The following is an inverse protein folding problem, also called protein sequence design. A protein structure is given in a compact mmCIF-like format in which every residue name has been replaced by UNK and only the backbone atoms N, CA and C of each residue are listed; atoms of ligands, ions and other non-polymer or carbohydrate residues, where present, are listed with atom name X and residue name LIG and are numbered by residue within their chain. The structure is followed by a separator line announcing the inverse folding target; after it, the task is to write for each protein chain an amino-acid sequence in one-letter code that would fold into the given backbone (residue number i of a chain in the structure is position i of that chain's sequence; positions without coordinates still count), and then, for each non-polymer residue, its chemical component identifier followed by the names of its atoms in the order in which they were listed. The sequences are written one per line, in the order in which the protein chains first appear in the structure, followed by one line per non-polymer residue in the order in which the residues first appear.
data_IF_800603303633
#
_entry.id   IF_800603303633
#
_cell.length_a   1.000
_cell.length_b   1.000
_cell.length_c   1.000
_cell.angle_alpha   90.00
_cell.angle_beta   90.00
_cell.angle_gamma   90.00
#
_symmetry.space_group_name_H-M   'P 1'
#
loop_
_entity.id
_entity.type
_entity.pdbx_description
1 polymer ?
#
# COMPACT_ATOMS: atom_id res chain seq x y z
N UNK A 1 17.58 35.36 -42.29
CA UNK A 1 16.27 35.14 -41.62
C UNK A 1 15.88 34.51 -40.02
N UNK A 2 15.68 35.41 -39.21
CA UNK A 2 15.72 34.67 -37.99
C UNK A 2 14.21 34.93 -37.32
N UNK A 3 13.50 33.75 -37.14
CA UNK A 3 12.54 33.54 -36.81
C UNK A 3 12.16 33.13 -35.70
N UNK A 4 12.02 33.92 -34.59
CA UNK A 4 11.40 34.13 -33.07
C UNK A 4 10.04 33.30 -32.86
N UNK A 5 9.51 32.38 -32.28
CA UNK A 5 8.19 31.56 -31.96
C UNK A 5 8.06 32.33 -30.62
N UNK A 6 6.86 32.81 -30.37
CA UNK A 6 6.58 33.84 -29.17
C UNK A 6 5.37 33.20 -28.91
N UNK A 7 5.66 31.49 -28.08
CA UNK A 7 4.12 30.81 -27.31
C UNK A 7 4.07 31.89 -25.95
N UNK A 8 3.25 32.69 -26.27
CA UNK A 8 2.67 33.29 -25.01
C UNK A 8 1.90 32.40 -24.20
N UNK A 9 2.18 31.33 -23.14
CA UNK A 9 1.64 30.57 -22.12
C UNK A 9 0.82 31.35 -21.10
N UNK A 10 -0.78 32.02 -21.75
CA UNK A 10 -1.71 32.35 -20.65
C UNK A 10 -1.28 31.58 -19.31
N UNK A 11 -1.03 31.58 -18.36
CA UNK A 11 -0.99 31.12 -17.22
C UNK A 11 -2.40 31.40 -16.70
N UNK A 12 -2.81 29.79 -15.46
CA UNK A 12 -4.41 29.94 -15.62
C UNK A 12 -4.39 30.70 -13.83
N UNK A 13 -5.02 31.57 -14.04
CA UNK A 13 -5.13 32.57 -12.71
C UNK A 13 -6.22 31.64 -11.87
N UNK A 14 -5.23 31.08 -10.33
CA UNK A 14 -6.06 29.80 -9.56
C UNK A 14 -7.02 31.14 -8.85
N UNK A 15 -8.01 31.31 -8.60
CA UNK A 15 -8.96 31.74 -8.04
C UNK A 15 -8.57 31.05 -6.47
N UNK A 16 -8.13 32.07 -5.65
CA UNK A 16 -7.75 31.60 -4.38
C UNK A 16 -8.92 31.55 -3.32
N UNK A 17 -9.55 29.92 -3.26
CA UNK A 17 -9.86 29.77 -1.87
C UNK A 17 -8.87 28.96 -1.24
N UNK A 18 -8.48 29.35 0.43
CA UNK A 18 -7.59 28.55 0.82
C UNK A 18 -7.71 27.53 1.14
N UNK A 19 -7.20 26.38 0.68
CA UNK A 19 -7.87 24.80 1.17
C UNK A 19 -7.21 24.55 2.12
N UNK A 20 -8.60 23.90 3.00
CA UNK A 20 -8.13 24.11 4.18
C UNK A 20 -7.28 22.71 4.46
N UNK A 21 -6.12 22.55 5.27
CA UNK A 21 -5.10 21.25 6.11
C UNK A 21 -5.97 20.42 6.27
N UNK A 22 -5.06 19.10 6.30
CA UNK A 22 -6.18 17.86 5.82
C UNK A 22 -5.35 17.38 7.44
N UNK A 23 -5.75 16.96 8.12
CA UNK A 23 -5.63 16.65 10.06
C UNK A 23 -4.87 15.26 9.26
N UNK A 24 -5.19 14.09 9.12
CA UNK A 24 -5.02 12.64 8.91
C UNK A 24 -3.30 12.66 8.10
N UNK A 25 -2.94 13.65 7.40
CA UNK A 25 -1.49 13.98 7.06
C UNK A 25 -0.48 14.15 7.67
N UNK A 26 -1.04 14.69 9.10
CA UNK A 26 0.05 15.10 9.90
C UNK A 26 0.48 13.80 11.08
N UNK A 27 1.58 14.31 11.51
CA UNK A 27 2.46 13.63 12.58
C UNK A 27 1.59 14.55 14.07
N UNK A 28 2.35 13.97 15.16
CA UNK A 28 1.81 14.59 16.14
C UNK A 28 2.18 15.63 16.46
N UNK A 29 3.51 15.72 16.65
CA UNK A 29 3.75 17.10 16.15
C UNK A 29 3.61 18.07 15.49
N UNK A 30 3.11 18.10 14.55
CA UNK A 30 2.88 19.00 13.44
C UNK A 30 1.09 19.17 13.94
N UNK A 31 0.81 18.31 14.43
CA UNK A 31 -0.93 18.79 15.04
C UNK A 31 -1.03 19.87 16.56
N UNK A 32 0.69 19.38 17.33
CA UNK A 32 0.79 20.02 18.20
C UNK A 32 1.04 21.45 17.95
N UNK A 33 1.97 21.70 16.82
CA UNK A 33 2.58 22.99 16.45
C UNK A 33 0.85 24.01 15.32
N UNK A 34 0.16 23.06 14.91
CA UNK A 34 -1.02 23.80 14.77
C UNK A 34 -2.12 24.28 16.00
N UNK A 35 -1.80 23.13 16.39
CA UNK A 35 -2.60 23.89 18.02
C UNK A 35 -2.64 24.92 18.56
N UNK A 36 -0.96 24.64 19.03
CA UNK A 36 -0.71 26.14 19.31
C UNK A 36 -0.86 27.09 18.56
N UNK A 37 -0.56 27.16 17.24
CA UNK A 37 -0.96 28.49 16.24
C UNK A 37 -2.36 29.04 16.20
N UNK A 38 -3.26 28.17 16.77
CA UNK A 38 -4.51 28.22 17.05
C UNK A 38 -4.62 29.10 18.72
N UNK A 39 -3.74 29.33 19.58
CA UNK A 39 -3.81 29.83 20.74
C UNK A 39 -4.65 28.32 21.42
N UNK A 40 -4.37 26.99 20.78
CA UNK A 40 -4.97 26.13 22.11
C UNK A 40 -4.01 25.04 22.75
N UNK A 41 -5.02 25.26 24.35
CA UNK A 41 -3.88 24.62 25.54
C UNK A 41 -2.85 23.10 24.41
N UNK A 42 -1.63 22.77 24.79
CA UNK A 42 -0.87 21.52 24.45
C UNK A 42 -1.75 20.45 24.17
N UNK A 43 -2.47 19.96 25.40
CA UNK A 43 -3.05 18.50 24.86
C UNK A 43 -3.94 18.43 24.15
N UNK A 44 -4.35 19.90 23.38
CA UNK A 44 -5.07 19.43 22.29
C UNK A 44 -5.27 18.60 21.28
N UNK A 45 -3.68 18.51 20.80
CA UNK A 45 -3.33 17.70 20.03
C UNK A 45 -3.66 16.06 20.46
N UNK A 46 -3.24 16.32 22.06
CA UNK A 46 -3.65 14.77 22.40
C UNK A 46 -4.84 14.02 22.15
N UNK A 47 -6.07 15.12 22.47
CA UNK A 47 -7.07 14.78 22.10
C UNK A 47 -7.90 14.48 20.87
N UNK A 48 -7.28 15.23 20.06
CA UNK A 48 -8.14 15.43 18.50
C UNK A 48 -7.31 13.86 17.92
N UNK A 49 -5.99 13.27 18.41
CA UNK A 49 -5.42 12.26 18.24
C UNK A 49 -6.31 10.95 18.61
N UNK A 50 -6.64 11.13 20.06
CA UNK A 50 -7.76 10.04 20.51
C UNK A 50 -8.67 9.89 20.14
N UNK A 51 -9.14 10.76 19.61
CA UNK A 51 -10.89 10.59 19.00
C UNK A 51 -10.60 10.54 17.96
N UNK A 52 -9.67 10.80 16.79
CA UNK A 52 -9.70 10.37 15.26
C UNK A 52 -9.46 9.09 15.40
N UNK A 53 -8.02 8.65 16.23
CA UNK A 53 -7.68 6.94 16.01
C UNK A 53 -7.58 6.71 16.75
N UNK A 54 -8.27 6.27 18.31
CA UNK A 54 -8.54 5.48 19.31
C UNK A 54 -10.27 5.38 19.53
N UNK A 55 -10.86 6.33 19.15
CA UNK A 55 -12.12 6.46 19.41
C UNK A 55 -13.29 6.34 18.20
N UNK A 56 -11.91 6.29 17.06
CA UNK A 56 -12.61 6.01 15.96
C UNK A 56 -13.71 7.65 15.45
N UNK A 57 -13.58 8.36 15.42
CA UNK A 57 -14.64 9.36 15.63
C UNK A 57 -14.59 9.40 13.91
N UNK A 58 -15.86 9.96 13.31
CA UNK A 58 -15.53 10.18 12.00
C UNK A 58 -15.68 11.75 12.00
N UNK A 59 -15.62 12.07 12.79
CA UNK A 59 -16.39 14.15 12.82
C UNK A 59 -16.18 14.16 14.33
N UNK A 60 -15.72 15.47 13.95
CA UNK A 60 -15.43 16.72 15.05
C UNK A 60 -16.97 16.85 15.95
N UNK A 61 -17.96 16.24 15.48
CA UNK A 61 -19.04 16.76 16.38
C UNK A 61 -19.21 15.66 17.61
N UNK A 62 -18.50 14.49 17.48
CA UNK A 62 -18.56 13.14 18.36
C UNK A 62 -17.47 13.80 19.48
N UNK A 63 -16.54 14.54 19.60
CA UNK A 63 -15.45 15.00 20.55
C UNK A 63 -15.95 15.91 21.41
N UNK A 64 -16.57 14.80 22.57
CA UNK A 64 -17.40 15.40 23.52
C UNK A 64 -16.86 16.48 24.85
N UNK A 65 -15.31 16.22 24.44
CA UNK A 65 -14.49 16.93 25.59
C UNK A 65 -13.77 18.09 24.82
N UNK A 66 -14.56 18.38 23.94
CA UNK A 66 -13.93 19.78 23.29
C UNK A 66 -15.03 20.60 23.54
N UNK A 67 -15.45 21.64 23.66
CA UNK A 67 -16.26 22.93 23.52
C UNK A 67 -17.22 23.07 22.74
N UNK A 68 -18.66 23.72 23.08
CA UNK A 68 -19.23 23.80 21.29
C UNK A 68 -18.40 24.42 19.99
N UNK A 69 -18.19 25.56 20.88
CA UNK A 69 -17.38 26.84 20.20
C UNK A 69 -15.93 26.05 19.37
N UNK A 70 -15.24 25.30 20.40
CA UNK A 70 -14.28 24.59 19.95
C UNK A 70 -14.47 23.59 18.63
N UNK A 71 -15.54 23.00 18.78
CA UNK A 71 -16.33 21.95 17.53
C UNK A 71 -16.73 22.96 16.41
N UNK A 72 -17.28 24.20 16.25
CA UNK A 72 -17.52 24.79 15.12
C UNK A 72 -16.15 25.55 14.47
N UNK A 73 -15.15 25.79 15.14
CA UNK A 73 -14.09 26.49 15.04
C UNK A 73 -12.96 25.17 14.06
N UNK A 74 -12.93 23.68 14.82
CA UNK A 74 -12.45 22.36 14.36
C UNK A 74 -13.04 22.15 12.83
N UNK A 75 -14.34 22.14 12.47
CA UNK A 75 -15.17 22.57 11.31
C UNK A 75 -14.83 23.29 10.66
N UNK A 76 -14.98 24.54 10.50
CA UNK A 76 -14.23 25.74 9.70
C UNK A 76 -12.90 25.37 9.26
N UNK A 77 -12.02 25.06 10.24
CA UNK A 77 -10.26 25.05 10.15
C UNK A 77 -9.75 23.81 9.43
N UNK A 78 -10.15 23.34 9.72
CA UNK A 78 -9.73 21.78 9.94
C UNK A 78 -10.16 20.27 8.86
N UNK A 79 -9.83 20.00 7.91
CA UNK A 79 -10.76 18.77 7.42
C UNK A 79 -10.29 17.48 8.11
N UNK A 80 -10.62 17.01 8.79
CA UNK A 80 -10.13 15.62 9.08
C UNK A 80 -10.08 14.57 8.50
N UNK A 81 -10.91 14.26 7.62
CA UNK A 81 -11.10 13.05 6.15
C UNK A 81 -10.81 14.29 5.18
N UNK A 82 -10.00 13.76 3.94
CA UNK A 82 -10.81 14.02 2.90
C UNK A 82 -10.84 13.17 1.49
N UNK A 83 -10.99 11.99 1.82
CA UNK A 83 -11.57 10.84 1.03
C UNK A 83 -12.61 10.16 1.55
N UNK A 84 -13.31 9.54 0.58
CA UNK A 84 -15.03 8.78 1.05
C UNK A 84 -14.46 7.62 0.28
N UNK A 85 -15.68 6.46 1.15
CA UNK A 85 -16.00 5.54 0.51
C UNK A 85 -17.10 5.20 -0.63
N UNK A 86 -16.84 5.06 -2.11
CA UNK A 86 -17.71 5.20 -3.28
C UNK A 86 -18.09 3.62 -3.01
N UNK A 87 -18.07 2.77 -3.07
CA UNK A 87 -18.48 1.31 -2.79
C UNK A 87 -18.27 0.85 -2.13
N UNK A 88 -18.42 -0.74 -1.83
CA UNK A 88 -17.92 -1.57 -0.82
C UNK A 88 -18.19 -2.98 -1.57
N UNK A 89 -17.35 -3.70 -1.69
CA UNK A 89 -17.67 -5.29 -2.33
C UNK A 89 -17.13 -6.02 -1.00
N UNK A 90 -18.16 -7.39 -0.87
CA UNK A 90 -17.42 -8.35 0.24
C UNK A 90 -17.64 -9.83 -0.11
N UNK A 91 -16.71 -10.58 0.19
CA UNK A 91 -16.33 -11.77 -0.53
C UNK A 91 -17.10 -12.64 0.30
N UNK A 92 -17.22 -14.32 0.09
CA UNK A 92 -17.29 -15.27 0.84
C UNK A 92 -16.99 -15.43 1.47
N UNK A 93 -15.50 -14.87 1.54
CA UNK A 93 -14.44 -15.03 2.96
C UNK A 93 -14.30 -13.92 3.81
N UNK A 94 -16.00 -12.95 3.59
CA UNK A 94 -16.02 -12.04 4.40
C UNK A 94 -14.48 -10.68 4.25
N UNK A 95 -13.52 -10.88 3.18
CA UNK A 95 -12.53 -9.81 3.27
C UNK A 95 -13.50 -8.57 2.57
N UNK A 96 -13.01 -7.19 2.49
CA UNK A 96 -14.28 -5.86 2.35
C UNK A 96 -13.36 -5.18 1.46
N UNK A 97 -13.43 -5.41 -0.10
CA UNK A 97 -12.76 -4.35 -1.12
C UNK A 97 -13.34 -3.24 -1.25
N UNK A 98 -13.12 -1.81 -0.88
CA UNK A 98 -13.23 -0.97 -1.09
C UNK A 98 -12.57 0.46 -2.06
N UNK A 99 -13.77 0.68 -2.93
CA UNK A 99 -13.00 2.07 -3.88
C UNK A 99 -13.29 3.26 -3.00
N UNK A 100 -12.52 3.40 -2.90
CA UNK A 100 -11.93 5.00 -1.68
C UNK A 100 -12.24 5.99 -3.19
N UNK A 101 -12.55 7.14 -3.13
CA UNK A 101 -12.60 8.78 -3.72
C UNK A 101 -11.41 9.90 -3.41
N UNK A 102 -10.72 10.33 -4.30
CA UNK A 102 -9.91 10.80 -4.02
C UNK A 102 -10.39 12.14 -3.91
N UNK A 103 -9.59 13.45 -3.23
CA UNK A 103 -10.37 14.76 -3.83
C UNK A 103 -10.33 15.38 -5.50
N UNK A 104 -9.38 14.74 -5.98
CA UNK A 104 -9.05 15.38 -7.78
C UNK A 104 -9.83 14.41 -8.36
N UNK A 105 -11.05 13.40 -7.83
CA UNK A 105 -11.62 12.63 -8.95
C UNK A 105 -11.28 11.91 -9.14
N UNK A 106 -10.16 11.32 -8.57
CA UNK A 106 -9.93 9.75 -8.77
C UNK A 106 -10.23 8.78 -7.87
N UNK A 107 -9.82 7.78 -7.85
CA UNK A 107 -10.11 6.38 -7.01
C UNK A 107 -8.97 5.59 -6.73
N UNK A 108 -8.41 5.22 -5.82
CA UNK A 108 -8.02 3.55 -5.15
C UNK A 108 -8.45 2.80 -4.68
N UNK A 109 -8.27 1.32 -4.40
CA UNK A 109 -8.57 0.33 -3.94
C UNK A 109 -8.00 -0.24 -2.16
N UNK A 110 -8.83 -0.25 -1.44
CA UNK A 110 -8.18 -1.14 -0.25
C UNK A 110 -8.86 -2.24 0.23
N UNK A 111 -8.18 -3.17 0.59
CA UNK A 111 -8.62 -3.98 1.53
C UNK A 111 -8.36 -4.87 3.13
N UNK A 112 -9.58 -4.67 2.72
CA UNK A 112 -9.81 -5.20 4.88
C UNK A 112 -10.21 -6.83 4.71
N UNK A 113 -9.13 -7.34 5.29
CA UNK A 113 -8.94 -8.63 5.18
C UNK A 113 -8.99 -9.52 6.98
N UNK A 114 -9.92 -9.59 7.34
CA UNK A 114 -10.37 -10.55 8.55
C UNK A 114 -9.33 -11.57 8.98
N UNK A 115 -8.83 -11.68 10.22
CA UNK A 115 -7.87 -12.30 10.42
C UNK A 115 -8.28 -13.10 11.88
N UNK A 116 -9.58 -13.33 12.18
CA UNK A 116 -9.98 -13.71 13.48
C UNK A 116 -10.25 -12.50 14.08
N UNK A 117 -9.65 -12.49 15.60
CA UNK A 117 -9.35 -11.65 15.96
C UNK A 117 -8.79 -10.13 15.96
N UNK A 118 -8.42 -10.07 14.95
CA UNK A 118 -7.73 -8.63 14.19
C UNK A 118 -7.86 -8.97 12.69
N UNK A 119 -7.66 -7.75 12.56
CA UNK A 119 -7.28 -7.47 10.90
C UNK A 119 -6.25 -7.03 10.37
N UNK A 120 -5.70 -7.16 9.28
CA UNK A 120 -4.68 -7.11 8.35
C UNK A 120 -5.94 -6.02 7.03
N UNK A 121 -5.01 -4.52 6.69
CA UNK A 121 -5.49 -3.84 5.68
C UNK A 121 -5.00 -3.21 4.87
N UNK A 122 -5.06 -3.88 3.33
CA UNK A 122 -4.08 -3.81 2.07
C UNK A 122 -4.19 -2.30 2.00
N UNK A 123 -3.20 -1.42 1.84
CA UNK A 123 -3.65 -0.13 1.53
C UNK A 123 -2.77 -0.10 -0.26
N UNK A 124 -3.24 1.27 -0.68
CA UNK A 124 -2.52 2.09 -1.68
C UNK A 124 -1.79 3.02 -1.41
N UNK A 125 -0.59 3.10 -2.49
CA UNK A 125 0.03 4.25 -2.09
C UNK A 125 -0.15 5.16 -3.49
N UNK A 126 -0.43 4.70 -4.31
CA UNK A 126 -0.62 5.26 -5.28
C UNK A 126 -1.74 5.36 -6.38
N UNK A 127 -2.26 6.57 -7.11
CA UNK A 127 -3.35 5.98 -8.24
C UNK A 127 -2.92 5.44 -9.36
N UNK A 128 -2.68 4.33 -9.46
CA UNK A 128 -2.17 3.33 -10.94
C UNK A 128 -0.86 2.97 -10.36
N UNK A 129 0.05 2.54 -10.87
CA UNK A 129 1.46 2.26 -10.65
C UNK A 129 2.29 2.19 -11.78
N UNK A 130 3.31 3.18 -11.76
CA UNK A 130 4.23 3.33 -12.59
C UNK A 130 5.37 1.98 -13.71
N UNK A 131 5.10 0.66 -12.66
CA UNK A 131 6.20 0.02 -12.68
C UNK A 131 5.36 -1.15 -13.56
N UNK A 132 4.22 -1.23 -13.88
CA UNK A 132 3.70 -1.18 -15.32
C UNK A 132 3.91 -3.07 -14.96
N UNK A 133 3.98 -4.16 -14.09
CA UNK A 133 4.13 -5.13 -14.01
C UNK A 133 2.87 -6.06 -15.10
N UNK A 134 3.46 -6.99 -15.59
CA UNK A 134 2.50 -7.36 -16.92
C UNK A 134 1.46 -8.53 -16.16
N UNK A 135 1.69 -9.28 -14.90
CA UNK A 135 0.53 -9.40 -14.61
C UNK A 135 -0.20 -8.90 -13.60
N UNK A 136 -0.47 -7.65 -13.33
CA UNK A 136 -1.10 -7.25 -12.36
C UNK A 136 -1.66 -5.97 -13.23
N UNK A 137 -3.06 -5.69 -12.29
CA UNK A 137 -4.34 -4.95 -12.86
C UNK A 137 -4.28 -3.43 -12.99
N UNK A 138 -3.25 -3.01 -11.98
CA UNK A 138 -2.50 -2.07 -11.52
C UNK A 138 -2.09 -1.00 -12.29
N UNK A 139 -0.91 -1.83 -12.89
CA UNK A 139 0.01 -1.78 -13.94
C UNK A 139 -0.09 -1.69 -15.40
N UNK A 140 -1.74 -2.02 -15.64
CA UNK A 140 -2.49 -1.78 -16.82
C UNK A 140 -3.38 -0.62 -17.30
N UNK A 141 -3.43 0.01 -15.97
CA UNK A 141 -4.36 1.59 -16.11
C UNK A 141 -3.26 2.52 -15.94
N UNK A 142 -2.04 2.05 -15.91
CA UNK A 142 -1.38 3.36 -16.27
C UNK A 142 -0.95 4.05 -14.63
N UNK A 143 -0.25 5.37 -14.57
CA UNK A 143 -0.12 5.86 -13.28
C UNK A 143 -0.18 7.71 -13.56
N UNK A 144 -1.45 7.92 -12.44
CA UNK A 144 -1.26 9.18 -12.19
C UNK A 144 -0.28 9.99 -11.49
N UNK A 145 -0.66 9.75 -10.26
CA UNK A 145 0.07 10.78 -9.26
C UNK A 145 0.21 9.64 -8.08
N UNK A 146 1.37 10.44 -7.09
CA UNK A 146 1.22 9.71 -5.59
C UNK A 146 0.15 10.00 -4.72
N UNK A 147 0.10 8.93 -3.58
CA UNK A 147 -0.86 9.31 -2.93
C UNK A 147 -0.47 10.44 -1.77
N UNK A 148 -0.68 11.84 -0.57
CA UNK A 148 -0.54 11.88 0.19
C UNK A 148 -0.26 11.21 1.32
N UNK A 149 0.61 11.35 2.03
CA UNK A 149 0.07 10.72 3.53
C UNK A 149 -1.21 10.14 4.41
N UNK A 150 -2.06 11.55 4.14
CA UNK A 150 -3.19 11.65 4.81
C UNK A 150 -4.30 10.43 4.08
N UNK A 151 -4.07 10.67 2.45
CA UNK A 151 -5.05 9.25 1.67
C UNK A 151 -4.25 8.06 2.05
N UNK A 152 -3.01 8.02 2.67
CA UNK A 152 -2.97 6.49 2.58
C UNK A 152 -3.21 5.79 4.33
N UNK A 153 -2.99 7.10 5.12
CA UNK A 153 -3.95 6.73 6.22
C UNK A 153 -5.49 6.30 6.43
N UNK A 154 -6.17 7.38 5.69
CA UNK A 154 -7.56 7.25 5.94
C UNK A 154 -8.19 5.72 5.11
N UNK A 155 -7.12 4.95 4.31
CA UNK A 155 -7.50 3.68 4.17
C UNK A 155 -7.79 2.82 5.28
N UNK A 156 -6.81 3.29 5.83
CA UNK A 156 -6.70 1.93 7.20
C UNK A 156 -8.39 2.89 8.44
N UNK A 157 -8.57 3.88 8.05
CA UNK A 157 -9.28 4.63 9.08
C UNK A 157 -10.75 4.44 8.64
N UNK A 158 -11.28 3.83 7.26
CA UNK A 158 -11.92 3.77 6.55
C UNK A 158 -12.77 2.35 7.26
N UNK A 159 -11.67 1.55 7.09
CA UNK A 159 -11.76 0.09 7.69
C UNK A 159 -11.95 -0.02 8.79
N UNK A 160 -11.63 0.83 9.59
CA UNK A 160 -11.65 1.04 11.20
C UNK A 160 -12.95 1.37 11.34
N UNK A 161 -13.24 2.51 10.82
CA UNK A 161 -14.85 2.87 11.09
C UNK A 161 -15.60 2.16 10.35
N UNK A 162 -15.63 1.25 9.79
CA UNK A 162 -16.62 0.05 9.69
C UNK A 162 -16.48 -1.28 10.03
N UNK A 163 -15.29 -1.64 11.18
CA UNK A 163 -15.39 -2.49 11.90
C UNK A 163 -14.43 -2.13 13.15
N UNK A 164 -15.43 -1.45 13.88
CA UNK A 164 -14.93 -1.43 15.17
C UNK A 164 -15.16 -2.66 16.19
N UNK A 165 -15.49 -3.51 16.13
CA UNK A 165 -15.01 -4.62 17.08
C UNK A 165 -13.35 -5.47 16.63
N UNK A 166 -13.12 -5.39 15.24
CA UNK A 166 -11.81 -6.13 15.37
C UNK A 166 -11.17 -5.06 14.79
N UNK A 167 -10.15 -4.85 15.52
CA UNK A 167 -9.05 -4.10 15.79
C UNK A 167 -7.99 -4.24 14.32
N UNK A 168 -7.95 -3.00 13.64
CA UNK A 168 -6.72 -3.10 12.46
C UNK A 168 -5.55 -2.49 13.26
N UNK A 169 -4.77 -3.81 13.02
CA UNK A 169 -3.19 -3.92 14.03
C UNK A 169 -2.37 -4.61 12.95
N UNK A 170 -2.68 -4.63 11.44
CA UNK A 170 -1.64 -5.39 10.35
C UNK A 170 -2.35 -4.25 9.64
N UNK A 171 -1.17 -3.56 8.81
CA UNK A 171 -0.89 -2.97 7.30
C UNK A 171 0.10 -3.55 6.30
N UNK A 172 -0.26 -3.73 4.72
CA UNK A 172 0.60 -4.21 3.95
C UNK A 172 0.35 -3.46 2.72
N UNK A 173 1.89 -2.68 2.49
CA UNK A 173 1.43 -1.97 1.38
C UNK A 173 1.80 -2.71 0.35
N UNK A 174 0.80 -3.23 -0.57
CA UNK A 174 0.26 -4.33 -1.67
C UNK A 174 -0.90 -3.90 -2.25
N UNK A 175 -1.42 -2.79 -1.74
CA UNK A 175 -2.49 -2.03 -2.57
C UNK A 175 -2.03 -1.73 -4.42
N UNK A 176 -2.52 -0.75 -4.35
CA UNK A 176 -2.00 0.46 -6.09
C UNK A 176 -0.64 0.93 -5.72
N UNK A 177 0.25 0.60 -6.33
CA UNK A 177 1.36 1.24 -6.63
C UNK A 177 2.72 0.77 -5.95
N UNK A 178 3.74 1.82 -6.15
CA UNK A 178 4.94 0.85 -5.54
C UNK A 178 5.18 2.12 -4.69
N UNK A 179 5.56 1.63 -3.13
CA UNK A 179 5.45 2.49 -2.32
C UNK A 179 6.60 3.28 -1.90
N UNK A 180 8.00 2.42 -2.72
CA UNK A 180 9.51 3.54 -2.28
C UNK A 180 9.49 3.96 -3.48
N UNK A 181 8.48 4.30 -4.78
CA UNK A 181 8.35 5.28 -5.41
C UNK A 181 7.61 6.79 -4.82
N UNK A 182 7.05 6.64 -4.14
CA UNK A 182 6.46 7.59 -2.99
C UNK A 182 6.84 7.72 -1.52
N UNK A 183 7.91 7.37 -1.54
CA UNK A 183 9.11 7.10 0.03
C UNK A 183 8.68 8.13 0.79
N UNK A 184 8.63 9.62 0.54
CA UNK A 184 8.32 10.45 1.62
C UNK A 184 6.74 10.37 2.23
N UNK A 185 5.69 10.46 1.48
CA UNK A 185 4.44 10.05 1.97
C UNK A 185 4.08 8.92 2.44
N UNK A 186 4.35 7.90 2.09
CA UNK A 186 4.57 6.35 2.34
C UNK A 186 5.45 6.19 3.82
N UNK A 187 6.29 6.98 3.97
CA UNK A 187 7.21 6.91 5.56
C UNK A 187 6.81 7.55 6.55
N UNK A 188 5.69 8.54 5.80
CA UNK A 188 5.02 9.71 6.92
C UNK A 188 3.60 9.13 7.08
N UNK A 189 2.96 8.37 6.08
CA UNK A 189 1.98 7.45 7.07
C UNK A 189 2.20 6.62 7.87
N UNK A 190 3.16 5.16 7.47
CA UNK A 190 3.85 4.72 8.76
C UNK A 190 4.10 5.41 9.99
N UNK A 191 5.09 6.45 10.06
CA UNK A 191 4.88 7.11 11.16
C UNK A 191 3.64 7.39 11.90
N UNK A 192 2.53 7.80 10.96
CA UNK A 192 1.10 8.47 11.73
C UNK A 192 0.69 7.37 12.62
N UNK A 193 0.57 6.18 11.60
CA UNK A 193 -0.32 4.98 11.92
C UNK A 193 1.01 4.00 12.85
N UNK A 194 1.98 4.31 13.38
CA UNK A 194 3.05 4.00 14.31
C UNK A 194 2.98 4.51 15.53
N UNK A 195 2.48 5.37 15.52
CA UNK A 195 2.41 6.83 16.71
C UNK A 195 1.77 6.40 18.12
N UNK A 196 2.54 6.25 18.78
CA UNK A 196 1.80 5.92 20.19
C UNK A 196 0.60 6.57 20.80
N UNK A 197 0.76 7.48 20.29
CA UNK A 197 -0.97 8.73 20.27
C UNK A 197 -2.04 8.63 19.72
N UNK A 198 -1.60 7.45 18.63
CA UNK A 198 -2.63 7.42 17.75
C UNK A 198 -3.18 5.76 17.84
N UNK A 199 -2.90 5.05 16.71
CA UNK A 199 -3.51 3.93 16.50
C UNK A 199 -2.05 2.78 17.13
N UNK A 200 -1.15 3.61 16.91
CA UNK A 200 -0.19 2.85 17.60
C UNK A 200 0.21 1.11 17.06
N UNK A 201 0.03 1.23 15.91
CA UNK A 201 0.56 0.01 14.99
C UNK A 201 1.65 -0.59 14.88
N UNK A 202 2.15 -1.34 15.67
CA UNK A 202 3.73 -1.94 15.88
C UNK A 202 4.36 -1.88 14.49
N UNK A 203 5.61 -1.35 14.19
CA UNK A 203 6.06 -1.42 12.89
C UNK A 203 6.10 -2.76 12.34
N UNK A 204 6.86 -3.65 13.71
CA UNK A 204 6.94 -5.10 12.86
C UNK A 204 5.39 -5.88 12.76
N UNK A 205 4.21 -5.30 12.44
CA UNK A 205 3.04 -5.49 12.18
C UNK A 205 2.56 -5.00 10.86
N UNK A 206 3.35 -3.85 10.14
CA UNK A 206 3.75 -3.39 8.70
C UNK A 206 4.31 -3.93 7.85
N UNK A 207 3.70 -3.81 6.61
CA UNK A 207 5.29 -4.92 5.50
C UNK A 207 4.68 -3.67 4.35
N UNK A 208 6.15 -3.35 3.90
CA UNK A 208 6.31 -3.11 2.20
C UNK A 208 6.18 -3.85 1.69
N UNK A 209 5.80 -3.49 0.15
CA UNK A 209 6.24 -4.69 -0.53
C UNK A 209 7.16 -3.66 -1.54
N UNK A 210 8.21 -4.51 -2.37
CA UNK A 210 8.44 -3.36 -3.46
C UNK A 210 9.31 -4.25 -4.69
N UNK A 211 8.87 -3.76 -5.47
CA UNK A 211 9.33 -4.59 -6.92
C UNK A 211 11.20 -4.28 -6.91
N UNK A 212 11.58 -3.72 -6.53
CA UNK A 212 13.35 -4.24 -6.11
C UNK A 212 13.88 -2.01 -6.11
N UNK A 213 13.18 -1.44 -5.64
CA UNK A 213 13.96 0.19 -5.45
C UNK A 213 14.88 0.43 -4.33
N UNK A 214 16.10 0.09 -4.60
CA UNK A 214 17.16 -0.12 -4.36
C UNK A 214 17.57 1.35 -3.72
N UNK A 215 17.29 2.54 -4.22
CA UNK A 215 17.50 3.97 -3.03
C UNK A 215 16.61 3.77 -2.06
N UNK A 216 15.13 3.43 -1.78
CA UNK A 216 14.06 3.28 -1.03
C UNK A 216 14.35 2.00 -0.09
N UNK A 217 14.66 0.22 -0.86
CA UNK A 217 14.96 -0.09 0.32
C UNK A 217 16.48 0.56 1.56
N UNK A 218 17.60 1.15 0.66
CA UNK A 218 18.58 1.53 2.02
C UNK A 218 18.10 2.86 2.93
N UNK A 219 16.91 3.18 2.34
CA UNK A 219 16.67 4.45 2.85
C UNK A 219 15.53 3.50 4.36
N UNK A 220 14.68 2.77 3.97
CA UNK A 220 13.98 2.42 4.96
C UNK A 220 14.58 1.56 5.98
N UNK A 221 15.79 0.70 5.49
CA UNK A 221 16.99 0.62 6.68
C UNK A 221 17.19 0.87 7.66
N UNK A 222 17.16 2.52 7.33
CA UNK A 222 17.44 3.45 8.53
C UNK A 222 16.28 4.15 9.46
N UNK A 223 15.18 4.53 8.60
CA UNK A 223 13.83 5.21 8.77
C UNK A 223 12.55 4.15 9.54
N UNK A 224 12.93 2.76 8.72
CA UNK A 224 11.94 2.23 9.86
C UNK A 224 12.67 0.59 9.56
N UNK A 225 13.57 0.50 10.54
CA UNK A 225 14.84 -0.83 10.17
C UNK A 225 13.74 -2.00 10.90
N UNK A 226 13.02 -2.02 11.97
CA UNK A 226 11.81 -2.76 12.59
C UNK A 226 10.94 -3.88 11.85
N UNK A 227 10.31 -2.61 10.44
CA UNK A 227 9.08 -3.22 9.35
C UNK A 227 9.80 -4.02 8.36
N UNK A 228 8.40 -4.93 8.45
CA UNK A 228 9.00 -6.10 7.14
C UNK A 228 9.19 -5.78 5.75
N UNK A 229 10.08 -6.15 5.29
CA UNK A 229 10.31 -5.97 3.67
C UNK A 229 10.22 -7.15 2.97
N UNK A 230 9.34 -6.90 1.83
CA UNK A 230 8.97 -7.88 0.77
C UNK A 230 9.04 -7.19 -0.09
N UNK A 231 9.58 -8.66 -1.14
CA UNK A 231 10.44 -8.46 -2.43
C UNK A 231 9.52 -8.95 -3.64
N UNK A 232 8.80 -8.09 -4.13
CA UNK A 232 8.12 -9.03 -5.52
C UNK A 232 8.87 -9.14 -6.55
N UNK A 233 9.90 -10.52 -6.53
CA UNK A 233 10.76 -11.05 -7.29
C UNK A 233 10.25 -11.44 -8.48
N UNK A 234 9.50 -12.27 -8.50
CA UNK A 234 8.56 -13.07 -9.76
C UNK A 234 9.54 -13.91 -10.45
N UNK A 235 10.52 -13.45 -10.77
CA UNK A 235 11.77 -14.55 -11.59
C UNK A 235 12.82 -14.83 -11.24
N UNK A 236 13.65 -15.50 -11.57
CA UNK A 236 14.93 -16.39 -10.98
C UNK A 236 16.03 -15.80 -11.45
N UNK A 237 15.91 -14.63 -12.99
CA UNK A 237 16.79 -14.24 -14.07
C UNK A 237 16.49 -12.80 -14.83
N UNK A 238 17.58 -12.15 -15.06
CA UNK A 238 17.28 -10.73 -15.39
C UNK A 238 15.89 -10.47 -16.26
N UNK A 239 16.21 -11.61 -17.76
CA UNK A 239 15.60 -11.46 -18.84
C UNK A 239 13.99 -11.72 -18.66
N UNK A 240 13.48 -12.88 -18.03
CA UNK A 240 12.47 -12.98 -17.57
C UNK A 240 11.74 -12.04 -16.78
N UNK A 241 12.54 -11.83 -15.81
CA UNK A 241 12.18 -10.56 -14.92
C UNK A 241 11.71 -8.96 -15.54
N UNK A 242 12.45 -8.36 -16.43
CA UNK A 242 12.37 -7.29 -17.16
C UNK A 242 11.14 -7.86 -18.27
N UNK A 243 10.98 -8.80 -18.46
CA UNK A 243 9.51 -9.22 -19.12
C UNK A 243 8.28 -9.36 -18.26
N UNK A 244 8.32 -9.82 -16.95
CA UNK A 244 7.24 -9.56 -15.93
C UNK A 244 6.90 -8.29 -15.49
N UNK A 245 8.06 -7.65 -15.13
CA UNK A 245 7.78 -6.12 -14.28
C UNK A 245 8.58 -5.31 -15.83
N UNK A 246 8.06 -4.53 -16.28
CA UNK A 246 8.18 -3.64 -17.37
C UNK A 246 8.85 -2.87 -17.73
N UNK A 247 8.77 -1.76 -15.95
CA UNK A 247 9.74 -0.89 -15.80
C UNK A 247 10.51 -1.38 -14.40
N UNK A 248 11.66 -2.44 -14.62
CA UNK A 248 12.28 -3.37 -13.52
C UNK A 248 13.16 -1.99 -13.04
N UNK A 249 13.19 -2.19 -11.66
CA UNK A 249 14.17 -1.26 -10.91
C UNK A 249 15.55 -1.19 -10.93
N UNK A 250 15.92 -2.59 -11.10
CA UNK A 250 17.37 -2.90 -10.75
C UNK A 250 17.23 -4.49 -11.79
N UNK A 251 18.79 -5.01 -11.52
CA UNK A 251 19.28 -6.36 -11.67
C UNK A 251 18.64 -7.12 -10.42
N UNK A 252 18.61 -8.21 -10.53
CA UNK A 252 19.11 -9.42 -9.65
C UNK A 252 20.27 -9.15 -8.95
N UNK A 253 21.28 -9.23 -9.68
CA UNK A 253 22.42 -9.20 -8.85
C UNK A 253 22.45 -7.70 -7.58
N UNK A 254 22.04 -6.75 -8.11
CA UNK A 254 22.30 -5.52 -7.34
C UNK A 254 21.37 -5.29 -6.30
N UNK A 255 20.09 -5.85 -6.99
CA UNK A 255 18.80 -6.32 -5.70
C UNK A 255 19.09 -7.00 -4.37
N UNK A 256 20.31 -8.17 -4.90
CA UNK A 256 20.39 -9.33 -3.41
C UNK A 256 21.23 -8.20 -2.87
N UNK A 257 22.41 -7.62 -3.26
CA UNK A 257 23.20 -7.26 -2.84
C UNK A 257 22.83 -6.02 -1.63
N UNK A 258 21.68 -5.78 -2.05
CA UNK A 258 21.03 -4.89 -1.65
C UNK A 258 20.40 -4.85 -0.29
N UNK A 259 19.74 -6.62 -0.44
CA UNK A 259 19.04 -7.57 0.79
C UNK A 259 19.97 -7.68 1.57
N UNK A 260 21.05 -8.41 1.39
CA UNK A 260 22.15 -8.28 1.90
C UNK A 260 22.64 -7.18 2.89
N UNK A 261 22.94 -6.09 2.06
CA UNK A 261 23.06 -4.79 3.28
C UNK A 261 21.44 -4.62 4.09
N UNK A 262 20.62 -4.70 3.82
CA UNK A 262 19.16 -4.53 4.70
C UNK A 262 19.42 -5.95 5.65
N UNK A 263 19.70 -6.68 5.07
CA UNK A 263 19.34 -7.46 6.72
C UNK A 263 20.87 -7.25 7.55
N UNK A 264 21.62 -7.21 7.26
CA UNK A 264 23.06 -6.50 7.94
C UNK A 264 22.48 -5.27 8.67
N UNK A 265 21.92 -4.42 8.45
CA UNK A 265 21.52 -3.48 8.99
C UNK A 265 20.43 -3.51 10.33
N UNK A 266 19.45 -4.28 9.53
CA UNK A 266 18.31 -4.29 10.51
C UNK A 266 18.05 -5.05 11.60
N UNK A 267 18.29 -6.53 10.71
CA UNK A 267 18.58 -8.06 11.15
C UNK A 267 16.53 -8.56 10.90
N UNK A 268 16.48 -7.76 9.99
CA UNK A 268 14.87 -8.73 9.51
C UNK A 268 15.24 -9.79 8.44
N UNK A 269 14.42 -10.62 8.55
CA UNK A 269 14.24 -11.94 7.10
C UNK A 269 13.59 -11.13 5.76
N UNK A 270 14.12 -11.32 4.78
CA UNK A 270 13.38 -10.87 4.10
C UNK A 270 12.19 -11.64 3.43
N UNK A 271 10.91 -11.28 2.74
CA UNK A 271 9.87 -12.03 2.09
C UNK A 271 10.15 -12.03 0.82
N UNK A 272 10.47 -12.45 -0.04
CA UNK A 272 10.28 -13.23 -1.19
C UNK A 272 8.75 -13.56 -1.82
N UNK A 273 8.28 -12.14 -2.56
CA UNK A 273 6.75 -13.10 -3.14
C UNK A 273 7.01 -13.26 -4.54
N UNK A 274 6.82 -14.10 -4.82
CA UNK A 274 6.67 -14.82 -6.34
C UNK A 274 5.57 -15.42 -6.65
N UNK A 275 5.00 -14.81 -8.06
CA UNK A 275 3.81 -14.99 -8.29
C UNK A 275 4.20 -16.13 -9.13
N UNK A 276 3.39 -17.39 -9.18
CA UNK A 276 3.33 -18.56 -9.94
C UNK A 276 2.72 -18.39 -11.08
N UNK A 277 3.11 -18.97 -12.56
CA UNK A 277 2.76 -18.63 -14.17
C UNK A 277 3.27 -19.72 -14.95
N UNK A 278 1.87 -20.39 -14.89
CA UNK A 278 1.58 -21.42 -15.26
C UNK A 278 2.46 -21.72 -16.90
N UNK A 279 3.17 -22.68 -16.85
CA UNK A 279 4.34 -22.42 -17.76
C UNK A 279 5.63 -21.40 -18.19
N UNK A 280 5.76 -20.75 -17.52
CA UNK A 280 6.21 -19.32 -17.19
C UNK A 280 7.28 -19.38 -16.56
N UNK A 281 7.42 -19.50 -15.05
CA UNK A 281 8.31 -19.71 -14.47
C UNK A 281 8.08 -20.42 -12.93
N UNK A 282 7.63 -21.49 -13.32
CA UNK A 282 7.09 -22.72 -12.59
C UNK A 282 7.30 -24.11 -12.71
N UNK A 283 8.88 -23.87 -13.59
CA UNK A 283 9.69 -25.23 -13.80
C UNK A 283 10.31 -25.20 -12.86
N UNK A 284 10.92 -26.81 -12.39
CA UNK A 284 11.75 -27.09 -11.82
C UNK A 284 13.15 -26.12 -11.34
N UNK A 285 13.95 -25.57 -13.04
CA UNK A 285 14.80 -24.93 -12.84
C UNK A 285 14.52 -23.54 -11.90
N UNK A 286 13.45 -23.19 -12.42
CA UNK A 286 13.27 -22.01 -11.35
C UNK A 286 13.03 -22.38 -9.98
N UNK A 287 12.59 -23.39 -9.52
CA UNK A 287 12.45 -23.89 -7.93
C UNK A 287 13.89 -23.74 -7.63
N UNK A 288 14.97 -24.51 -8.10
CA UNK A 288 16.59 -24.51 -8.07
C UNK A 288 17.37 -23.40 -7.73
N UNK A 289 16.69 -22.20 -9.12
CA UNK A 289 17.41 -20.83 -9.04
C UNK A 289 17.26 -19.69 -7.87
N UNK A 290 15.55 -20.20 -7.33
CA UNK A 290 14.57 -19.04 -6.93
C UNK A 290 15.71 -19.67 -5.53
N UNK A 291 15.75 -21.24 -4.92
CA UNK A 291 16.40 -21.64 -4.01
C UNK A 291 17.57 -20.68 -3.83
N UNK A 292 18.30 -20.72 -4.69
CA UNK A 292 19.72 -20.25 -4.41
C UNK A 292 19.79 -18.77 -4.50
N UNK A 293 18.99 -18.03 -4.76
CA UNK A 293 18.68 -16.67 -4.31
C UNK A 293 18.27 -16.96 -2.86
N UNK A 294 16.91 -17.23 -2.33
CA UNK A 294 16.70 -17.61 -1.39
C UNK A 294 17.70 -17.53 -0.23
N UNK A 295 18.68 -18.34 -0.31
CA UNK A 295 19.66 -18.67 0.38
C UNK A 295 21.16 -17.54 0.78
N UNK A 296 20.71 -16.92 -0.30
CA UNK A 296 22.01 -15.17 0.18
C UNK A 296 21.56 -14.77 1.02
N UNK A 297 20.23 -14.58 1.47
CA UNK A 297 20.13 -13.18 2.68
C UNK A 297 18.76 -14.00 3.31
N UNK A 298 18.93 -14.27 5.02
CA UNK A 298 17.28 -14.90 5.75
C UNK A 298 16.52 -14.60 4.91
N UNK A 299 15.33 -15.48 4.58
CA UNK A 299 14.40 -15.09 3.81
C UNK A 299 13.33 -16.41 3.94
N UNK A 300 12.08 -15.98 3.73
CA UNK A 300 10.98 -17.15 3.49
C UNK A 300 10.44 -16.60 2.00
N UNK A 301 9.83 -17.92 0.98
CA UNK A 301 8.91 -17.51 0.28
C UNK A 301 7.51 -17.83 -0.18
N UNK A 302 7.07 -16.46 -0.16
CA UNK A 302 5.44 -16.55 -0.20
C UNK A 302 5.68 -17.09 -2.13
N UNK A 303 4.92 -17.98 -2.49
CA UNK A 303 4.01 -18.42 -3.29
C UNK A 303 3.14 -17.94 -3.63
N UNK A 304 2.49 -17.26 -4.84
CA UNK A 304 1.36 -16.70 -5.07
C UNK A 304 0.62 -17.10 -6.54
N UNK A 305 0.00 -18.07 -6.52
CA UNK A 305 -0.39 -19.03 -7.45
C UNK A 305 -0.94 -17.78 -8.12
N UNK A 306 -0.85 -17.30 -9.91
CA UNK A 306 -1.57 -16.25 -10.17
C UNK A 306 -3.11 -16.44 -9.75
N UNK A 307 -4.08 -14.91 -9.88
CA UNK A 307 -4.85 -14.48 -10.04
C UNK A 307 -4.75 -14.16 -10.95
N UNK A 308 -6.38 -14.92 -12.27
CA UNK A 308 -6.36 -14.14 -13.30
C UNK A 308 -6.83 -12.37 -13.92
N UNK A 309 -6.13 -11.87 -14.17
CA UNK A 309 -6.68 -10.23 -14.47
C UNK A 309 -7.21 -10.56 -15.52
N UNK A 310 -8.71 -9.76 -15.91
CA UNK A 310 -8.91 -9.74 -17.35
C UNK A 310 -8.03 -8.91 -18.47
N UNK A 311 -8.09 -10.11 -19.20
CA UNK A 311 -6.99 -10.32 -20.61
C UNK A 311 -5.57 -9.85 -20.74
N UNK A 312 -5.29 -10.96 -20.22
CA UNK A 312 -3.81 -11.24 -20.34
C UNK A 312 -3.35 -12.46 -20.67
N UNK A 313 -1.89 -12.62 -20.95
CA UNK A 313 -1.66 -13.84 -22.00
C UNK A 313 -1.07 -15.08 -20.76
N UNK A 314 -1.61 -14.59 -19.20
CA UNK A 314 -0.38 -15.24 -18.30
C UNK A 314 -2.08 -16.64 -17.97
N UNK A 315 -1.44 -17.91 -17.70
CA UNK A 315 -2.24 -18.66 -16.85
C UNK A 315 -2.36 -19.03 -15.12
N UNK A 316 -3.30 -19.07 -14.60
CA UNK A 316 -2.60 -19.60 -13.70
C UNK A 316 -2.60 -21.55 -13.74
N UNK A 317 -1.41 -21.76 -12.39
CA UNK A 317 -0.77 -23.11 -12.20
C UNK A 317 -2.33 -23.72 -11.73
N UNK A 318 -2.16 -25.03 -12.19
CA UNK A 318 -2.90 -26.05 -11.52
C UNK A 318 -2.72 -26.26 -10.00
N UNK A 319 -3.22 -27.00 -9.40
CA UNK A 319 -3.10 -27.12 -7.79
C UNK A 319 -1.88 -28.21 -7.68
N UNK A 320 -1.73 -29.01 -8.49
CA UNK A 320 -0.72 -29.88 -8.85
C UNK A 320 0.83 -29.27 -9.21
N UNK A 321 0.79 -28.29 -10.43
CA UNK A 321 1.76 -27.66 -10.58
C UNK A 321 2.23 -26.81 -9.47
N UNK A 322 1.33 -26.31 -8.50
CA UNK A 322 2.03 -25.47 -7.52
C UNK A 322 2.53 -26.27 -6.17
N UNK A 323 1.80 -27.35 -6.03
CA UNK A 323 2.00 -28.52 -5.08
C UNK A 323 3.62 -28.96 -5.37
N UNK A 324 4.11 -29.10 -6.66
CA UNK A 324 5.05 -29.61 -7.49
C UNK A 324 6.62 -28.96 -6.90
N UNK A 325 6.04 -27.16 -7.56
CA UNK A 325 7.01 -26.33 -6.93
C UNK A 325 7.23 -26.10 -5.44
N UNK A 326 6.43 -26.34 -5.00
CA UNK A 326 6.66 -25.76 -3.32
C UNK A 326 7.47 -27.40 -3.33
N UNK A 327 6.60 -28.27 -3.41
CA UNK A 327 7.65 -29.56 -3.12
C UNK A 327 9.20 -29.52 -2.76
N UNK A 328 9.87 -28.64 -4.70
CA UNK A 328 11.05 -28.68 -5.00
C UNK A 328 11.51 -27.52 -3.91
N UNK A 329 11.04 -26.50 -3.63
CA UNK A 329 11.31 -25.88 -2.78
C UNK A 329 11.39 -26.01 -1.71
N UNK A 330 10.71 -27.05 -1.02
CA UNK A 330 11.67 -27.59 0.55
C UNK A 330 12.47 -28.67 0.57
N UNK A 331 12.44 -29.40 -0.99
CA UNK A 331 13.68 -30.17 -0.95
C UNK A 331 14.99 -29.32 -1.08
N UNK A 332 14.80 -28.18 -1.61
CA UNK A 332 15.76 -27.21 -1.84
C UNK A 332 16.33 -26.39 -0.34
N UNK A 333 15.52 -27.23 0.84
CA UNK A 333 15.38 -26.30 2.49
C UNK A 333 15.06 -24.80 2.09
N UNK A 334 14.47 -24.64 1.10
CA UNK A 334 13.55 -22.86 1.21
C UNK A 334 12.84 -23.33 2.08
N UNK A 335 12.06 -22.38 2.90
CA UNK A 335 10.95 -21.96 3.88
C UNK A 335 10.14 -21.38 2.76
N UNK A 336 8.77 -21.94 2.75
CA UNK A 336 8.00 -21.53 1.28
C UNK A 336 6.53 -22.03 1.61
N UNK A 337 6.02 -20.75 1.69
CA UNK A 337 4.19 -20.86 1.67
C UNK A 337 3.30 -20.53 0.67
N UNK A 338 2.64 -20.84 0.42
CA UNK A 338 1.61 -21.04 -0.62
C UNK A 338 0.39 -19.61 0.31
N UNK A 339 0.66 -17.84 -0.29
CA UNK A 339 -0.33 -17.28 0.34
C UNK A 339 -1.74 -17.66 -0.14
N UNK A 340 -2.89 -18.15 0.96
CA UNK A 340 -3.86 -18.33 0.74
C UNK A 340 -4.48 -17.21 -0.36
N UNK A 341 -5.86 -17.02 -1.14
CA UNK A 341 -6.10 -16.33 -2.19
C UNK A 341 -7.16 -15.86 -0.98
N UNK A 342 -7.08 -14.96 -0.92
CA UNK A 342 -8.35 -13.84 -0.39
C UNK A 342 -8.94 -12.98 -1.25
N UNK A 343 -10.02 -13.16 -1.05
CA UNK A 343 -11.24 -12.11 -2.05
C UNK A 343 -10.99 -12.16 -3.08
N UNK A 344 -10.74 -13.39 -4.12
CA UNK A 344 -10.80 -13.45 -5.54
C UNK A 344 -11.91 -13.40 -6.00
N UNK A 345 -13.03 -13.54 -5.50
CA UNK A 345 -14.72 -13.64 -6.15
C UNK A 345 -14.84 -11.99 -6.30
N UNK A 346 -14.29 -10.85 -5.33
CA UNK A 346 -14.57 -9.50 -5.69
C UNK A 346 -13.63 -8.90 -6.49
N UNK A 347 -12.48 -9.85 -6.73
CA UNK A 347 -11.41 -9.17 -7.70
C UNK A 347 -10.63 -8.06 -6.75
N UNK A 348 -9.96 -8.71 -5.11
CA UNK A 348 -9.46 -8.10 -4.12
C UNK A 348 -8.36 -8.85 -4.00
N UNK A 349 -7.77 -9.78 -4.52
CA UNK A 349 -6.83 -10.81 -4.47
C UNK A 349 -5.24 -9.94 -4.99
N UNK A 350 -4.45 -10.06 -4.26
CA UNK A 350 -3.09 -9.23 -5.10
C UNK A 350 -3.01 -9.49 -6.54
N UNK A 351 -2.55 -8.17 -6.95
CA UNK A 351 -2.76 -7.77 -8.38
C UNK A 351 -4.03 -7.65 -8.97
N UNK A 352 -4.76 -8.10 -8.51
CA UNK A 352 -6.53 -7.26 -8.86
C UNK A 352 -6.78 -6.03 -8.87
N UNK A 353 -6.32 -5.23 -8.33
CA UNK A 353 -6.25 -4.09 -7.68
C UNK A 353 -6.87 -3.13 -8.51
N UNK A 354 -7.68 -2.27 -8.95
CA UNK A 354 -7.88 -1.52 -10.05
C UNK A 354 -8.92 -0.11 -9.93
N UNK A 355 -9.03 0.85 -11.14
CA UNK A 355 -9.85 2.21 -10.87
C UNK A 355 -11.19 1.37 -11.78
N UNK A 356 -12.09 1.11 -10.94
CA UNK A 356 -13.39 0.96 -11.55
C UNK A 356 -13.98 2.72 -11.55
N UNK A 357 -13.27 3.24 -12.98
CA UNK A 357 -13.96 4.53 -13.55
C UNK A 357 -15.75 3.66 -13.94
N UNK A 358 -16.60 4.86 -13.19
CA UNK A 358 -17.76 4.42 -13.17
C UNK A 358 -18.20 3.81 -14.36
N UNK A 359 -18.96 2.57 -14.26
CA UNK A 359 -20.11 2.22 -14.77
C UNK A 359 -21.44 3.30 -14.18
N UNK A 360 -21.56 3.95 -14.66
CA UNK A 360 -22.92 4.73 -14.98
C UNK A 360 -24.03 4.17 -14.41
N UNK A 361 -24.48 3.32 -13.42
CA UNK A 361 -26.14 2.51 -12.87
C UNK A 361 -26.41 2.96 -13.94
N UNK A 362 -26.67 1.79 -14.81
CA UNK A 362 -27.32 1.32 -16.44
C UNK A 362 -28.37 0.29 -15.88
N UNK A 363 -29.14 0.74 -15.35
CA UNK A 363 -30.36 -0.12 -14.69
C UNK A 363 -30.72 -0.62 -16.29
N UNK A 364 -30.66 -1.83 -16.55
CA UNK A 364 -31.78 -2.53 -17.51
C UNK A 364 -32.08 -3.58 -16.75
#
# INVERSE_FOLDING_TARGET
MTGTLHTGGRTPQRTGAQELPVFTGWTFAETAAWCAAQGWPGFRAAQLWDWVYRKNAADGARMSNLSREMRAELSRRLVLMRTHVITTHTSSDRSEKRLIGLPDGEAVESVWIPMGAHATVCVSTQVGCPIRCAFCASGSEGYTRNLAAGEIVEQVLHAQHAHARAAVNNVVFMGMGEPLLNYDQFIRAVAILNDEHGMHIGARRMTVSTTGVIPGIRQLAHDAPQMNLAISLHATHDALRRRLIAHCPSTIFDLMRALEAYHRATGRDITFEYVLLAYVNDSQRDAQQLAALAHRVPSKVNVIPYNPVFSNEFQAPTEDQTAQFLRQLEHNQVHALVRRRKGVDINAACGQLRRLRGAAATSG
#
